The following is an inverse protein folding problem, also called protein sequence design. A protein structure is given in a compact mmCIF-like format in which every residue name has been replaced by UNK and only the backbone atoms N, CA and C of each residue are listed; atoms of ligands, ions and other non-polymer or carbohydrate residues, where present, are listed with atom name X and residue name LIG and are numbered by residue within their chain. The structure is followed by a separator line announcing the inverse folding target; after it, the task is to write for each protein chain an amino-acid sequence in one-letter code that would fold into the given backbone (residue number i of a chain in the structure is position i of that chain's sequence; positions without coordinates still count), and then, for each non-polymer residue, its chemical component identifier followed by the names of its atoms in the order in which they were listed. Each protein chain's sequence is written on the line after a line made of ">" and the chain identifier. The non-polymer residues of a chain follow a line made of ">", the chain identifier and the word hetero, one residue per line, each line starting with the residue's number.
data_IF_624063100843
#
_entry.id   IF_624063100843
#
_cell.length_a   1.000
_cell.length_b   1.000
_cell.length_c   1.000
_cell.angle_alpha   90.00
_cell.angle_beta   90.00
_cell.angle_gamma   90.00
#
_symmetry.space_group_name_H-M   'P 1'
#
loop_
_entity.id
_entity.type
_entity.pdbx_description
1 polymer ?
#
# COMPACT_ATOMS: atom_id res chain seq x y z
N UNK A 1 22.17 -6.18 16.52
CA UNK A 1 23.01 -6.04 15.50
C UNK A 1 23.90 -4.63 16.22
N UNK A 2 24.71 -4.48 15.62
CA UNK A 2 25.66 -3.18 14.91
C UNK A 2 26.23 -3.17 13.76
N UNK A 3 26.36 -2.02 13.48
CA UNK A 3 26.11 -1.13 11.74
C UNK A 3 27.63 -2.14 11.53
N UNK A 4 28.55 -3.00 12.06
CA UNK A 4 29.90 -3.56 11.45
C UNK A 4 29.02 -4.93 10.84
N UNK A 5 28.01 -5.68 11.33
CA UNK A 5 27.10 -6.57 11.29
C UNK A 5 26.61 -6.02 9.83
N UNK A 6 25.85 -5.13 9.67
CA UNK A 6 25.22 -4.72 8.80
C UNK A 6 26.18 -4.59 7.62
N UNK A 7 27.16 -3.80 7.92
CA UNK A 7 27.82 -3.36 6.57
C UNK A 7 28.74 -5.14 6.21
N UNK A 8 28.76 -5.97 6.83
CA UNK A 8 29.12 -7.37 6.71
C UNK A 8 28.03 -7.99 5.48
N UNK A 9 27.08 -8.03 6.00
CA UNK A 9 25.69 -8.49 5.53
C UNK A 9 25.74 -7.75 3.81
N UNK A 10 25.78 -6.45 3.53
CA UNK A 10 25.56 -5.71 2.88
C UNK A 10 26.64 -5.66 1.63
N UNK A 11 27.56 -6.09 2.39
CA UNK A 11 28.53 -6.28 1.06
C UNK A 11 29.22 -7.99 1.09
N UNK A 12 28.55 -8.62 1.66
CA UNK A 12 27.99 -9.91 1.04
C UNK A 12 28.05 -10.18 -0.01
N UNK A 13 29.01 -10.86 -0.89
CA UNK A 13 28.84 -11.46 -2.22
C UNK A 13 27.87 -12.30 -2.34
N UNK A 14 27.00 -12.22 -2.96
CA UNK A 14 25.38 -13.24 -3.11
C UNK A 14 25.69 -12.70 -4.59
N UNK A 15 25.20 -14.30 -4.93
CA UNK A 15 24.23 -14.93 -6.42
C UNK A 15 23.70 -14.08 -7.01
N UNK A 16 23.11 -13.16 -6.66
CA UNK A 16 22.08 -11.68 -6.99
C UNK A 16 23.41 -10.73 -7.86
N UNK A 17 24.35 -10.50 -7.39
CA UNK A 17 25.04 -9.54 -8.16
C UNK A 17 25.21 -9.86 -9.24
N UNK A 18 26.37 -11.12 -9.57
CA UNK A 18 26.86 -11.53 -11.03
C UNK A 18 26.25 -11.91 -12.26
N UNK A 19 24.22 -11.76 -12.00
CA UNK A 19 23.89 -12.17 -12.77
C UNK A 19 22.45 -11.32 -13.04
N UNK A 20 22.49 -9.88 -12.42
CA UNK A 20 21.61 -9.18 -11.93
C UNK A 20 20.65 -9.18 -13.03
N UNK A 21 19.37 -9.82 -12.92
CA UNK A 21 18.06 -9.62 -13.23
C UNK A 21 16.99 -8.37 -12.89
N UNK A 22 16.52 -7.25 -13.21
CA UNK A 22 15.92 -6.79 -12.78
C UNK A 22 14.15 -7.05 -12.19
N UNK A 23 13.94 -8.02 -13.11
CA UNK A 23 12.54 -8.41 -12.71
C UNK A 23 12.80 -9.65 -11.47
N UNK A 24 13.71 -10.03 -11.32
CA UNK A 24 14.02 -11.04 -9.96
C UNK A 24 14.81 -10.70 -8.72
N UNK A 25 15.72 -9.67 -8.79
CA UNK A 25 16.89 -9.10 -7.86
C UNK A 25 16.16 -7.58 -7.74
N UNK A 26 15.10 -7.07 -7.91
CA UNK A 26 15.16 -5.95 -7.60
C UNK A 26 14.75 -5.45 -6.26
N UNK A 27 13.64 -6.62 -5.69
CA UNK A 27 13.49 -6.04 -4.40
C UNK A 27 14.57 -6.60 -3.16
N UNK A 28 15.55 -7.43 -3.38
CA UNK A 28 16.62 -7.72 -2.74
C UNK A 28 17.37 -6.06 -3.00
N UNK A 29 18.05 -5.78 -4.36
CA UNK A 29 18.56 -4.75 -4.15
C UNK A 29 18.10 -3.34 -3.53
N UNK A 30 16.53 -3.40 -3.75
CA UNK A 30 15.97 -2.38 -2.56
C UNK A 30 16.61 -2.55 -1.04
N UNK A 31 16.06 -3.82 -0.72
CA UNK A 31 16.52 -4.06 0.43
C UNK A 31 18.44 -3.86 1.36
N UNK A 32 18.76 -3.93 -0.16
CA UNK A 32 20.40 -3.93 0.17
C UNK A 32 20.53 -2.42 0.38
N UNK A 33 20.13 -1.14 -1.09
CA UNK A 33 20.82 -0.57 -0.60
C UNK A 33 19.47 0.27 0.39
N UNK A 34 18.78 0.01 1.07
CA UNK A 34 17.76 1.02 1.92
C UNK A 34 18.66 0.52 3.45
N UNK A 35 19.00 -0.21 3.86
CA UNK A 35 19.86 -1.15 4.74
C UNK A 35 21.11 -0.23 4.60
N UNK A 36 21.66 -0.17 3.18
CA UNK A 36 23.22 0.70 3.40
C UNK A 36 22.97 2.29 4.01
N UNK A 37 21.51 2.50 2.70
CA UNK A 37 21.53 3.95 3.48
C UNK A 37 21.47 4.58 5.03
N UNK A 38 20.40 3.52 5.33
CA UNK A 38 20.52 3.59 6.83
C UNK A 38 21.53 2.99 7.77
N UNK A 39 22.55 2.51 7.78
CA UNK A 39 23.20 2.27 8.33
C UNK A 39 24.42 3.13 8.38
N UNK A 40 24.71 3.92 6.96
CA UNK A 40 25.16 5.31 6.86
C UNK A 40 24.62 6.19 8.12
N UNK A 41 23.38 6.26 8.15
CA UNK A 41 23.01 7.14 9.25
C UNK A 41 23.29 6.67 10.76
N UNK A 42 22.86 5.98 10.58
CA UNK A 42 23.75 4.99 11.82
C UNK A 42 24.87 5.43 12.90
N UNK A 43 26.11 5.41 11.45
CA UNK A 43 27.22 5.78 11.83
C UNK A 43 27.45 6.59 11.79
N UNK A 44 26.95 7.96 11.29
CA UNK A 44 26.86 9.58 11.14
C UNK A 44 26.56 9.46 12.54
N UNK A 45 25.42 9.14 13.31
CA UNK A 45 25.08 9.31 14.42
C UNK A 45 24.00 10.33 14.46
N UNK A 46 22.95 10.38 13.15
CA UNK A 46 22.18 11.28 12.22
C UNK A 46 20.93 11.32 12.99
N UNK A 47 20.59 10.19 13.23
CA UNK A 47 19.28 9.68 13.58
C UNK A 47 18.76 10.17 14.86
N UNK A 48 19.67 10.37 15.76
CA UNK A 48 19.65 11.23 17.11
C UNK A 48 19.70 12.65 17.37
N UNK A 49 19.58 13.30 15.91
CA UNK A 49 19.34 14.30 16.04
C UNK A 49 18.11 14.65 15.60
N UNK A 50 18.19 16.02 15.69
CA UNK A 50 16.93 16.77 15.17
C UNK A 50 17.25 17.54 13.83
N UNK A 51 15.81 17.24 12.60
CA UNK A 51 16.29 17.26 11.31
C UNK A 51 15.27 18.40 10.92
N UNK A 52 15.49 19.23 9.46
CA UNK A 52 14.83 19.03 9.12
C UNK A 52 13.40 18.27 8.67
N UNK A 53 12.27 18.59 8.54
CA UNK A 53 11.49 17.43 7.58
C UNK A 53 11.67 17.13 6.25
N UNK A 54 12.62 17.67 5.35
CA UNK A 54 12.89 17.99 3.86
C UNK A 54 14.10 16.58 3.99
N UNK A 55 14.92 16.62 5.36
CA UNK A 55 16.09 16.55 5.36
C UNK A 55 15.69 14.73 5.77
N UNK A 56 14.71 14.53 6.85
CA UNK A 56 13.84 13.05 6.94
C UNK A 56 13.31 12.64 5.94
N UNK A 57 12.68 13.32 4.88
CA UNK A 57 11.69 12.56 3.87
C UNK A 57 13.32 12.00 2.59
N UNK A 58 14.49 12.74 2.81
CA UNK A 58 15.45 12.39 1.78
C UNK A 58 16.63 11.34 2.30
N UNK A 59 16.70 11.79 3.55
CA UNK A 59 17.70 10.41 3.98
C UNK A 59 17.16 9.06 4.20
N UNK A 60 15.92 9.32 5.28
CA UNK A 60 15.30 8.34 6.12
C UNK A 60 14.38 7.58 5.31
N UNK A 61 13.25 8.11 4.59
CA UNK A 61 11.90 7.96 3.99
C UNK A 61 12.19 7.86 2.55
N UNK A 62 13.38 8.15 1.79
CA UNK A 62 14.28 8.37 0.46
C UNK A 62 13.55 6.27 -0.13
N UNK A 63 13.64 5.42 0.68
CA UNK A 63 13.36 4.13 0.07
C UNK A 63 11.84 4.18 -0.23
N UNK A 64 10.70 4.35 -0.14
CA UNK A 64 9.58 4.91 -0.74
C UNK A 64 9.40 4.93 -1.78
N UNK A 65 10.53 5.80 -2.19
CA UNK A 65 10.33 6.73 -4.21
C UNK A 65 11.11 5.51 -4.63
N UNK A 66 11.87 4.95 -4.16
CA UNK A 66 12.85 3.49 -4.70
C UNK A 66 12.42 2.59 -5.26
N UNK A 67 11.33 2.01 -3.82
CA UNK A 67 10.52 0.79 -4.26
C UNK A 67 9.68 0.53 -5.78
N UNK A 68 8.96 1.13 -6.25
CA UNK A 68 8.66 1.18 -7.61
C UNK A 68 9.54 1.22 -8.62
N UNK A 69 10.44 1.62 -8.43
CA UNK A 69 11.21 1.86 -9.63
C UNK A 69 11.71 0.55 -10.39
N UNK A 70 10.83 -0.52 -10.47
CA UNK A 70 11.00 -1.74 -10.90
C UNK A 70 9.52 -2.03 -12.51
N UNK A 71 8.82 -1.23 -12.10
CA UNK A 71 7.92 -0.73 -12.40
C UNK A 71 7.43 0.22 -13.30
N UNK A 72 7.84 0.19 -14.87
CA UNK A 72 7.59 0.62 -15.91
C UNK A 72 6.56 1.56 -15.95
N UNK A 73 7.03 3.22 -16.25
CA UNK A 73 6.00 4.07 -16.11
C UNK A 73 5.73 4.71 -14.47
N UNK A 74 6.19 3.87 -13.57
CA UNK A 74 5.77 4.31 -12.36
C UNK A 74 6.54 5.94 -11.79
N UNK A 75 5.97 6.61 -11.20
CA UNK A 75 6.64 7.37 -10.51
C UNK A 75 5.72 7.70 -9.61
N UNK A 76 7.20 8.46 -8.09
CA UNK A 76 6.40 8.91 -6.96
C UNK A 76 6.90 10.25 -6.85
N UNK A 77 5.52 11.00 -6.93
CA UNK A 77 5.60 12.79 -7.00
C UNK A 77 5.43 13.31 -5.76
N UNK A 78 6.65 14.09 -4.98
CA UNK A 78 6.45 14.96 -3.92
C UNK A 78 6.06 16.45 -4.25
N UNK A 79 5.45 16.62 -3.36
CA UNK A 79 5.88 18.19 -3.49
C UNK A 79 5.71 18.78 -2.40
N UNK A 80 6.29 19.88 -2.73
CA UNK A 80 7.20 20.84 -1.69
C UNK A 80 5.95 21.91 -1.28
N UNK A 81 6.22 21.89 0.51
CA UNK A 81 5.83 22.29 1.43
C UNK A 81 5.50 24.21 0.76
N UNK A 82 5.27 24.35 -0.56
CA UNK A 82 5.16 25.68 -0.52
C UNK A 82 3.76 26.00 -1.00
N UNK A 83 2.49 25.76 0.13
CA UNK A 83 1.13 26.16 -0.11
C UNK A 83 1.12 26.78 -1.00
N UNK A 84 0.91 27.07 -1.79
CA UNK A 84 -0.01 27.73 -2.96
C UNK A 84 -1.43 26.65 -2.95
N UNK A 85 -2.55 27.39 -2.60
CA UNK A 85 -3.86 27.29 -2.74
C UNK A 85 -4.93 26.19 -3.75
N UNK A 86 -3.88 25.17 -3.85
CA UNK A 86 -4.09 24.19 -4.87
C UNK A 86 -4.95 23.19 -3.80
N UNK A 87 -5.90 23.07 -3.60
CA UNK A 87 -6.79 21.83 -2.91
C UNK A 87 -6.48 20.23 -3.29
N UNK A 88 -6.58 19.82 -1.89
CA UNK A 88 -7.17 18.25 -2.06
C UNK A 88 -5.53 17.49 -2.29
N UNK A 89 -4.24 17.55 -2.57
CA UNK A 89 -3.02 17.11 -2.76
C UNK A 89 -2.01 16.44 -1.66
N UNK A 90 -1.41 15.28 -1.11
CA UNK A 90 -1.21 15.06 -0.55
C UNK A 90 0.14 15.49 -0.72
N UNK A 91 1.49 14.99 0.01
CA UNK A 91 2.52 15.75 -0.21
C UNK A 91 3.10 14.46 -0.74
N UNK A 92 2.55 13.21 -1.03
CA UNK A 92 3.45 12.09 -1.79
C UNK A 92 1.97 11.86 -2.77
N UNK A 93 2.36 11.21 -4.29
CA UNK A 93 1.21 10.35 -4.70
C UNK A 93 2.33 9.39 -5.81
N UNK A 94 1.41 8.25 -5.88
CA UNK A 94 1.81 7.40 -6.64
C UNK A 94 1.37 6.78 -7.56
N UNK A 95 1.98 7.02 -8.83
CA UNK A 95 1.41 7.20 -10.24
C UNK A 95 2.03 6.18 -11.10
N UNK A 96 0.89 5.99 -12.22
CA UNK A 96 1.62 5.48 -13.41
C UNK A 96 1.15 6.74 -14.77
N UNK A 97 1.54 6.83 -15.55
CA UNK A 97 1.12 7.91 -15.90
C UNK A 97 0.25 8.88 -15.62
N UNK A 98 -1.03 8.79 -15.91
CA UNK A 98 -1.83 9.70 -15.75
C UNK A 98 -2.87 9.28 -14.30
N UNK A 99 -2.72 7.78 -13.87
CA UNK A 99 -3.43 6.98 -13.44
C UNK A 99 -2.73 7.05 -11.87
N UNK A 100 -3.08 7.64 -10.35
CA UNK A 100 -3.01 7.67 -8.95
C UNK A 100 -3.93 6.29 -8.60
N UNK A 101 -2.63 5.87 -7.82
CA UNK A 101 -2.76 4.24 -7.33
C UNK A 101 -2.55 4.45 -5.73
N UNK A 102 -2.30 5.96 -5.09
CA UNK A 102 -1.81 6.12 -3.28
C UNK A 102 -1.39 7.37 -3.77
N UNK A 103 -1.05 7.41 -2.05
CA UNK A 103 -0.42 8.98 -2.03
C UNK A 103 -0.33 8.88 -0.58
N UNK A 104 0.54 9.74 0.45
CA UNK A 104 1.45 9.96 1.60
C UNK A 104 0.94 11.29 2.05
N UNK A 105 1.08 11.47 3.43
CA UNK A 105 0.85 13.07 4.09
C UNK A 105 2.59 13.06 4.95
N UNK A 106 3.23 14.01 4.96
CA UNK A 106 4.36 14.22 5.95
C UNK A 106 4.37 14.65 6.91
N UNK A 107 5.24 14.58 8.21
CA UNK A 107 4.46 15.12 9.27
C UNK A 107 5.94 16.13 10.08
N UNK A 108 6.26 16.69 10.05
CA UNK A 108 7.29 17.39 10.72
C UNK A 108 7.41 17.38 12.73
N UNK A 109 6.23 16.89 13.10
CA UNK A 109 6.25 16.25 14.68
C UNK A 109 4.76 15.31 13.95
N UNK A 110 5.14 14.29 15.29
CA UNK A 110 4.65 13.09 15.71
C UNK A 110 4.36 13.25 16.98
N UNK A 111 3.04 13.64 17.14
CA UNK A 111 2.28 14.11 18.55
C UNK A 111 1.99 12.48 19.26
N UNK A 112 1.96 11.33 18.55
CA UNK A 112 1.29 10.30 19.20
C UNK A 112 0.04 9.67 18.24
N UNK A 113 -0.65 8.94 18.28
CA UNK A 113 -1.99 8.32 17.88
C UNK A 113 -2.95 9.49 17.39
N UNK A 114 -3.15 9.93 18.91
CA UNK A 114 -4.07 11.23 19.10
C UNK A 114 -3.61 12.46 18.23
N UNK A 115 -2.30 12.62 17.95
CA UNK A 115 -1.78 13.64 17.35
C UNK A 115 -3.31 14.71 16.45
N UNK A 116 -2.81 15.82 16.14
CA UNK A 116 -3.77 16.20 15.42
C UNK A 116 -3.77 16.13 13.94
N UNK A 117 -2.30 15.97 13.78
CA UNK A 117 -2.01 15.53 12.31
C UNK A 117 -2.48 13.87 11.89
N UNK A 118 -2.61 13.10 12.84
CA UNK A 118 -3.05 11.34 12.67
C UNK A 118 -4.07 11.68 12.41
N UNK A 119 -5.04 12.53 13.21
CA UNK A 119 -6.62 12.58 13.19
C UNK A 119 -7.28 13.21 11.85
N UNK A 120 -6.85 14.41 11.56
CA UNK A 120 -7.14 15.18 10.72
C UNK A 120 -6.37 15.17 9.52
N UNK A 121 -5.21 14.82 9.46
CA UNK A 121 -4.94 14.16 7.76
C UNK A 121 -5.08 12.71 7.54
N UNK A 122 -4.50 11.90 8.59
CA UNK A 122 -5.12 10.21 8.78
C UNK A 122 -6.18 9.93 8.67
N UNK A 123 -7.01 10.52 9.55
CA UNK A 123 -8.59 10.13 9.74
C UNK A 123 -9.44 10.82 8.71
N UNK A 124 -9.27 11.99 8.44
CA UNK A 124 -10.06 12.45 7.19
C UNK A 124 -9.50 13.08 5.97
N UNK A 125 -8.35 13.66 6.15
CA UNK A 125 -7.88 13.78 4.37
C UNK A 125 -7.36 12.69 3.45
N UNK A 126 -6.45 11.98 4.10
CA UNK A 126 -5.98 11.34 3.46
C UNK A 126 -7.39 9.76 3.06
N UNK A 127 -8.28 9.41 3.63
CA UNK A 127 -9.50 8.89 3.43
C UNK A 127 -10.17 9.20 2.22
N UNK A 128 -10.66 10.92 2.21
CA UNK A 128 -10.79 11.68 1.28
C UNK A 128 -10.07 11.34 -0.04
N UNK A 129 -8.83 11.38 -0.28
CA UNK A 129 -7.97 11.70 -1.04
C UNK A 129 -7.88 9.86 -1.90
N UNK A 130 -7.53 8.58 -1.04
CA UNK A 130 -7.97 7.77 -1.52
C UNK A 130 -9.10 7.23 -1.91
N UNK A 131 -10.46 7.55 -1.43
CA UNK A 131 -11.62 7.47 -1.88
C UNK A 131 -11.82 8.19 -3.14
N UNK A 132 -11.40 9.10 -3.34
CA UNK A 132 -11.12 10.12 -4.86
C UNK A 132 -10.55 9.32 -5.83
N UNK A 133 -9.26 8.79 -5.48
CA UNK A 133 -8.24 7.56 -6.38
C UNK A 133 -9.26 6.57 -6.65
N UNK A 134 -9.78 6.18 -5.31
CA UNK A 134 -10.45 4.47 -5.81
C UNK A 134 -11.68 5.20 -6.76
N UNK A 135 -12.42 6.10 -6.73
CA UNK A 135 -13.24 6.17 -7.90
C UNK A 135 -13.22 6.33 -9.33
N UNK A 136 -11.88 7.04 -9.42
CA UNK A 136 -11.06 7.20 -10.67
C UNK A 136 -10.79 6.15 -11.20
N UNK A 137 -10.31 4.78 -10.25
CA UNK A 137 -9.86 3.97 -10.51
C UNK A 137 -11.18 2.87 -11.05
N UNK A 138 -12.32 2.88 -10.39
CA UNK A 138 -13.48 2.56 -11.03
C UNK A 138 -13.83 2.62 -12.26
N UNK A 139 -13.98 4.11 -12.25
CA UNK A 139 -14.48 4.55 -13.73
C UNK A 139 -13.60 4.35 -14.74
N UNK A 140 -12.61 4.19 -14.77
CA UNK A 140 -11.22 3.98 -15.47
C UNK A 140 -10.99 2.39 -16.07
N UNK A 141 -11.83 1.68 -15.08
CA UNK A 141 -12.73 -0.30 -14.92
C UNK A 141 -13.64 -0.03 -15.55
N UNK A 142 -14.54 1.25 -16.15
CA UNK A 142 -15.66 0.64 -16.86
C UNK A 142 -16.69 0.46 -15.78
N UNK A 143 -16.59 0.55 -14.25
CA UNK A 143 -17.66 0.27 -13.27
C UNK A 143 -17.79 -1.13 -13.25
N UNK A 144 -17.18 -1.97 -13.85
CA UNK A 144 -16.77 -3.93 -13.58
C UNK A 144 -16.71 -4.66 -12.55
N UNK A 145 -17.56 -5.02 -12.04
CA UNK A 145 -17.75 -5.62 -10.77
C UNK A 145 -16.92 -6.35 -10.17
N UNK A 146 -16.27 -7.37 -11.66
CA UNK A 146 -15.34 -8.45 -11.19
C UNK A 146 -14.00 -8.12 -10.97
N UNK A 147 -13.73 -6.41 -11.30
CA UNK A 147 -12.46 -5.64 -11.41
C UNK A 147 -12.39 -4.95 -10.13
N UNK A 148 -13.47 -4.32 -9.82
CA UNK A 148 -14.10 -3.12 -9.03
C UNK A 148 -13.41 -3.72 -7.13
N UNK A 149 -14.16 -5.37 -7.30
CA UNK A 149 -13.92 -5.66 -5.98
C UNK A 149 -12.71 -5.97 -5.26
N UNK A 150 -11.30 -5.93 -6.67
CA UNK A 150 -10.18 -6.51 -6.50
C UNK A 150 -9.57 -5.48 -6.05
N UNK A 151 -9.84 -3.92 -6.23
CA UNK A 151 -9.34 -2.66 -6.06
C UNK A 151 -9.04 -2.41 -4.82
N UNK A 152 -7.52 -2.13 -4.07
CA UNK A 152 -7.15 -1.22 -3.07
C UNK A 152 -6.35 -0.18 -4.02
N UNK A 153 -6.52 0.74 -2.88
CA UNK A 153 -5.02 1.86 -2.60
C UNK A 153 -4.91 1.82 -1.36
N UNK A 154 -3.19 2.57 -1.64
CA UNK A 154 -2.18 2.70 -0.60
C UNK A 154 -2.23 4.22 -0.26
N UNK A 155 -2.12 4.36 1.38
CA UNK A 155 -2.03 5.63 1.80
C UNK A 155 -0.84 5.49 3.07
N UNK A 156 0.15 6.45 3.14
CA UNK A 156 1.38 6.67 3.86
C UNK A 156 0.97 7.80 4.83
N UNK A 157 0.91 7.58 6.07
CA UNK A 157 1.48 8.83 7.22
C UNK A 157 2.66 8.69 7.47
N UNK A 158 3.69 9.52 6.95
CA UNK A 158 4.94 9.72 7.70
C UNK A 158 5.00 10.73 8.66
N UNK A 159 6.26 10.40 9.90
CA UNK A 159 6.28 11.83 10.73
C UNK A 159 7.56 11.56 11.43
N UNK A 160 8.07 12.46 12.07
CA UNK A 160 9.28 12.56 12.90
C UNK A 160 9.08 12.42 14.66
N UNK A 161 9.32 11.71 15.40
CA UNK A 161 9.27 11.57 16.66
C UNK A 161 10.59 11.93 17.36
N UNK A 162 10.98 12.81 18.71
CA UNK A 162 12.19 12.74 19.36
C UNK A 162 13.11 11.65 19.41
N UNK A 163 12.33 9.88 19.51
CA UNK A 163 13.35 9.07 19.68
C UNK A 163 13.35 8.12 18.63
N UNK A 164 12.81 8.21 17.04
CA UNK A 164 13.00 7.48 16.08
C UNK A 164 12.12 8.49 14.82
N UNK A 165 11.49 7.70 13.81
CA UNK A 165 11.00 8.49 12.63
C UNK A 165 9.90 7.46 12.63
N UNK A 166 8.53 7.84 12.18
CA UNK A 166 7.68 7.15 11.71
C UNK A 166 6.96 7.14 10.63
N UNK A 167 6.43 5.90 10.37
CA UNK A 167 5.61 5.55 9.28
C UNK A 167 4.03 5.01 9.84
N UNK A 168 3.15 5.09 9.02
CA UNK A 168 1.98 4.26 9.11
C UNK A 168 1.40 4.00 7.94
N UNK A 169 0.95 2.90 7.37
CA UNK A 169 0.42 2.68 6.03
C UNK A 169 -1.19 2.72 6.45
N UNK A 170 -2.31 3.16 5.99
CA UNK A 170 -3.60 3.78 6.42
C UNK A 170 -4.19 2.26 6.87
N UNK A 171 -4.53 2.25 8.57
CA UNK A 171 -5.21 0.84 9.13
C UNK A 171 -4.25 0.36 9.44
N UNK A 172 -2.80 0.62 9.23
CA UNK A 172 -1.97 -0.41 10.51
C UNK A 172 -1.47 0.20 11.44
N UNK A 173 -0.53 -0.27 12.15
CA UNK A 173 0.04 -0.08 13.18
C UNK A 173 1.29 0.49 12.84
N UNK A 174 1.46 1.45 13.91
CA UNK A 174 2.79 2.79 13.72
C UNK A 174 4.26 1.60 13.45
N UNK A 175 4.67 2.16 12.58
CA UNK A 175 6.11 1.74 12.86
C UNK A 175 7.12 2.65 12.50
N UNK A 176 8.45 2.25 13.60
CA UNK A 176 9.52 3.06 13.38
C UNK A 176 10.79 3.27 12.72
N UNK A 177 11.51 3.92 12.30
CA UNK A 177 12.85 3.69 12.23
C UNK A 177 13.68 4.12 13.64
N UNK A 178 14.11 3.20 14.07
CA UNK A 178 15.14 3.41 15.64
C UNK A 178 16.26 4.66 15.31
N UNK A 179 16.60 5.26 16.29
CA UNK A 179 17.83 6.41 16.83
C UNK A 179 19.15 4.84 16.96
N UNK A 180 18.81 3.60 17.65
CA UNK A 180 19.97 2.34 18.10
C UNK A 180 19.72 1.70 16.38
N UNK A 181 20.79 1.36 16.58
CA UNK A 181 21.00 0.17 15.13
C UNK A 181 20.49 -1.45 15.57
N UNK A 182 20.69 -1.20 17.32
CA UNK A 182 20.39 -2.47 18.09
C UNK A 182 18.69 -3.08 17.89
N UNK A 183 18.06 -2.19 17.00
CA UNK A 183 16.71 -2.38 17.08
C UNK A 183 16.31 -2.33 15.74
N UNK A 184 17.02 -2.58 14.75
CA UNK A 184 17.24 -2.20 13.43
C UNK A 184 16.34 -3.75 12.55
N UNK A 185 16.40 -4.95 12.98
CA UNK A 185 16.27 -5.89 12.71
C UNK A 185 14.58 -6.14 13.26
N UNK A 186 14.47 -5.44 14.45
CA UNK A 186 13.00 -5.38 15.12
C UNK A 186 12.45 -4.37 14.61
N UNK A 187 12.63 -3.61 14.18
CA UNK A 187 11.40 -2.02 13.85
C UNK A 187 11.73 -2.24 12.45
N UNK A 188 13.20 -2.07 11.54
CA UNK A 188 13.48 -1.07 10.22
C UNK A 188 12.95 -2.40 9.39
N UNK A 189 13.00 -3.86 9.57
CA UNK A 189 12.75 -4.58 8.57
C UNK A 189 10.94 -4.91 8.91
N UNK A 190 10.31 -4.61 9.77
CA UNK A 190 8.90 -4.80 9.47
C UNK A 190 8.59 -3.40 8.56
N UNK A 191 8.81 -2.44 8.92
CA UNK A 191 8.94 -0.84 8.08
C UNK A 191 8.80 -1.36 6.29
N UNK A 192 10.41 -1.83 6.28
CA UNK A 192 10.49 -2.19 5.21
C UNK A 192 9.28 -3.45 4.41
N UNK A 193 9.32 -4.54 4.78
CA UNK A 193 8.21 -5.32 4.36
C UNK A 193 6.71 -4.83 4.24
N UNK A 194 6.23 -3.46 5.27
CA UNK A 194 5.34 -3.01 4.77
C UNK A 194 4.90 -1.86 3.43
N UNK A 195 6.35 -1.37 3.76
CA UNK A 195 6.30 -0.87 2.30
C UNK A 195 6.27 -1.38 0.78
N UNK A 196 7.00 -2.99 0.93
CA UNK A 196 6.65 -3.67 0.01
C UNK A 196 5.62 -4.10 -0.04
N UNK A 197 4.64 -4.50 0.61
CA UNK A 197 3.07 -4.97 0.53
C UNK A 197 2.80 -3.69 0.02
N UNK A 198 2.79 -2.58 0.28
CA UNK A 198 2.31 -1.60 -0.32
C UNK A 198 2.70 -1.59 -1.90
N UNK A 199 3.63 -1.71 -2.34
CA UNK A 199 4.34 -2.57 -3.70
C UNK A 199 3.26 -3.23 -4.25
N UNK A 200 3.43 -4.59 -4.00
CA UNK A 200 2.69 -5.52 -4.35
C UNK A 200 1.32 -5.37 -4.21
N UNK A 201 0.42 -4.41 -3.56
CA UNK A 201 -0.71 -4.37 -3.75
C UNK A 201 -0.77 -3.11 -5.33
N UNK A 202 0.08 -2.15 -5.28
CA UNK A 202 -0.15 -1.28 -6.37
C UNK A 202 0.20 -2.57 -7.66
N UNK A 203 1.12 -3.08 -7.48
CA UNK A 203 1.24 -4.25 -9.18
C UNK A 203 0.30 -5.34 -9.05
N UNK A 204 -0.80 -5.28 -8.56
CA UNK A 204 -1.62 -6.26 -8.72
C UNK A 204 -2.89 -5.33 -9.29
N UNK A 205 -2.86 -3.89 -8.63
CA UNK A 205 -3.96 -2.97 -9.51
C UNK A 205 -3.72 -2.51 -10.75
N UNK A 206 -2.58 -2.82 -11.14
CA UNK A 206 -1.72 -2.17 -12.32
C UNK A 206 -1.96 -3.33 -13.57
N UNK A 207 -1.83 -4.69 -12.97
CA UNK A 207 -2.28 -5.68 -13.30
C UNK A 207 -3.34 -5.64 -14.28
N UNK A 208 -4.55 -5.41 -13.24
CA UNK A 208 -6.03 -5.25 -12.83
C UNK A 208 -6.27 -4.50 -13.62
N UNK A 209 -5.86 -3.27 -14.26
CA UNK A 209 -6.17 -2.03 -15.16
C UNK A 209 -5.56 -2.42 -17.19
N UNK A 210 -4.55 -3.46 -16.87
CA UNK A 210 -3.65 -3.82 -18.02
C UNK A 210 -4.53 -5.00 -18.14
N UNK A 211 -5.32 -5.76 -17.84
CA UNK A 211 -5.40 -7.01 -18.32
C UNK A 211 -6.80 -6.40 -19.35
N UNK A 212 -6.37 -6.82 -20.20
CA UNK A 212 -7.52 -7.11 -21.72
C UNK A 212 -8.56 -8.15 -21.55
N UNK A 213 -9.42 -7.60 -22.13
CA UNK A 213 -10.80 -8.13 -21.98
C UNK A 213 -10.89 -9.51 -23.34
N UNK A 214 -11.02 -10.43 -22.81
CA UNK A 214 -10.83 -11.73 -23.63
C UNK A 214 -12.49 -11.13 -24.40
N UNK A 215 -12.17 -10.92 -26.13
CA UNK A 215 -12.98 -10.37 -26.90
C UNK A 215 -14.39 -11.55 -26.89
N UNK A 216 -15.52 -11.05 -27.44
CA UNK A 216 -16.79 -11.80 -27.54
C UNK A 216 -16.70 -13.59 -28.36
N UNK A 217 -15.93 -12.69 -29.27
CA UNK A 217 -15.36 -14.40 -30.00
C UNK A 217 -14.39 -15.18 -28.75
N UNK A 218 -13.38 -14.57 -28.11
CA UNK A 218 -12.69 -15.47 -27.09
C UNK A 218 -13.59 -16.52 -26.28
N UNK A 219 -14.64 -15.43 -26.02
CA UNK A 219 -15.61 -15.71 -25.12
C UNK A 219 -16.11 -17.25 -25.40
N UNK A 220 -17.06 -16.80 -26.84
CA UNK A 220 -17.13 -17.94 -27.41
C UNK A 220 -16.56 -19.23 -27.85
N UNK A 221 -15.46 -18.83 -27.73
CA UNK A 221 -14.42 -19.98 -28.54
C UNK A 221 -14.10 -20.91 -27.11
N UNK A 222 -14.17 -20.40 -25.90
CA UNK A 222 -13.75 -20.81 -24.63
C UNK A 222 -15.06 -21.44 -24.43
N UNK A 223 -17.22 -21.15 -24.33
CA UNK A 223 -17.65 -21.91 -24.85
C UNK A 223 -18.02 -22.95 -25.26
N UNK A 224 -17.25 -22.76 -26.33
CA UNK A 224 -17.57 -23.96 -27.39
C UNK A 224 -16.75 -25.12 -26.99
N UNK A 225 -15.45 -25.12 -26.99
CA UNK A 225 -14.56 -25.73 -26.19
C UNK A 225 -14.92 -26.86 -24.65
N UNK A 226 -15.95 -26.22 -24.17
CA UNK A 226 -16.38 -27.25 -22.97
C UNK A 226 -17.76 -27.84 -23.71
N UNK A 227 -18.04 -27.79 -24.97
CA UNK A 227 -19.14 -29.01 -25.60
C UNK A 227 -18.78 -29.97 -26.06
N UNK A 228 -17.77 -30.44 -25.90
CA UNK A 228 -17.13 -31.31 -26.65
C UNK A 228 -16.81 -32.45 -25.31
N UNK A 229 -17.27 -32.64 -24.48
CA UNK A 229 -17.25 -34.17 -23.93
C UNK A 229 -18.98 -34.17 -22.96
N UNK A 230 -19.80 -34.55 -23.48
CA UNK A 230 -20.69 -34.88 -22.89
C UNK A 230 -21.74 -35.57 -23.53
N UNK A 231 -21.35 -36.88 -24.22
CA UNK A 231 -22.08 -38.04 -24.08
C UNK A 231 -21.43 -39.07 -23.70
N UNK A 232 -22.14 -38.89 -22.23
CA UNK A 232 -22.06 -40.39 -20.92
C UNK A 232 -22.71 -40.19 -19.62
N UNK A 233 -24.14 -40.53 -19.80
CA UNK A 233 -24.88 -40.71 -18.62
C UNK A 233 -24.95 -39.70 -17.90
N UNK A 234 -26.37 -38.57 -17.71
CA UNK A 234 -26.41 -38.33 -17.07
C UNK A 234 -27.28 -38.56 -16.00
N UNK A 235 -26.88 -38.51 -14.64
CA UNK A 235 -27.63 -38.53 -13.16
C UNK A 235 -28.07 -37.23 -13.08
N UNK A 236 -29.43 -36.92 -12.69
CA UNK A 236 -30.28 -36.04 -12.25
C UNK A 236 -30.08 -35.59 -11.01
N UNK A 237 -29.46 -34.34 -10.88
CA UNK A 237 -28.89 -33.27 -9.93
C UNK A 237 -30.21 -33.38 -8.36
N UNK A 238 -29.62 -33.22 -7.43
CA UNK A 238 -30.42 -33.94 -6.34
C UNK A 238 -31.39 -32.96 -6.06
N UNK A 239 -32.20 -33.16 -5.95
CA UNK A 239 -33.59 -32.27 -5.45
C UNK A 239 -33.56 -31.45 -4.28
N UNK A 240 -33.14 -30.57 -4.48
CA UNK A 240 -32.90 -29.94 -3.08
C UNK A 240 -34.17 -28.91 -2.55
N UNK A 241 -35.02 -29.63 -1.57
CA UNK A 241 -36.28 -28.87 -1.13
C UNK A 241 -36.04 -27.53 -0.49
N UNK A 242 -36.20 -26.62 -1.24
CA UNK A 242 -36.12 -25.38 -0.36
C UNK A 242 -37.59 -25.08 0.63
N UNK A 243 -36.63 -25.22 2.00
CA UNK A 243 -37.45 -25.38 3.48
C UNK A 243 -37.80 -23.58 3.35
N UNK A 244 -39.39 -23.55 2.70
CA UNK A 244 -39.65 -22.11 2.82
C UNK A 244 -40.24 -21.73 3.95
N UNK A 245 -38.89 -20.78 4.12
CA UNK A 245 -39.17 -20.11 5.82
C UNK A 245 -39.43 -18.51 5.69
N UNK A 246 -40.21 -18.23 4.70
CA UNK A 246 -40.53 -16.90 5.37
C UNK A 246 -41.53 -16.67 6.63
N UNK A 247 -40.86 -16.10 7.44
CA UNK A 247 -41.23 -15.69 8.78
C UNK A 247 -40.22 -14.46 9.56
N UNK A 248 -40.61 -13.28 8.38
CA UNK A 248 -39.75 -11.66 9.35
C UNK A 248 -40.31 -11.67 10.59
N UNK A 249 -39.03 -11.12 11.66
CA UNK A 249 -40.00 -10.75 12.77
C UNK A 249 -40.35 -9.28 12.82
N UNK A 250 -41.62 -9.19 13.07
CA UNK A 250 -42.02 -7.79 13.29
C UNK A 250 -41.39 -7.23 14.58
N UNK A 251 -40.97 -5.77 13.87
CA UNK A 251 -40.48 -4.71 14.96
C UNK A 251 -41.95 -4.35 15.88
N UNK A 252 -41.86 -4.66 17.23
CA UNK A 252 -42.92 -3.83 17.18
C UNK A 252 -42.42 -2.60 18.12
N UNK A 253 -42.68 -1.74 17.42
CA UNK A 253 -42.08 -0.23 17.82
C UNK A 253 -42.75 0.26 19.55
N UNK A 254 -42.12 0.22 20.70
CA UNK A 254 -42.31 0.45 22.21
C UNK A 254 -42.94 1.94 22.14
N UNK A 255 -44.00 2.38 21.94
CA UNK A 255 -44.90 3.92 22.11
C UNK A 255 -43.83 3.85 23.96
N UNK A 256 -43.20 5.26 23.79
CA UNK A 256 -43.11 6.17 25.34
C UNK A 256 -44.66 6.48 25.77
N UNK A 257 -44.67 5.91 26.47
CA UNK A 257 -46.25 6.63 26.91
C UNK A 257 -45.43 7.68 28.54
N UNK A 258 -46.14 8.49 28.12
CA UNK A 258 -45.83 9.84 29.58
C UNK A 258 -46.59 9.26 30.34
N UNK A 259 -45.55 9.40 31.95
CA UNK A 259 -46.50 9.01 33.15
C UNK A 259 -46.08 10.55 33.70
N UNK A 260 -47.31 11.12 34.49
CA UNK A 260 -47.16 12.33 34.95
C UNK A 260 -46.80 12.30 36.56
#
# INVERSE_FOLDING_TARGET
>A
SNTSDLRELIFRSDLHDQLFDRSKNFDYDWIRNTTYNLMLEYEANHLAKDHLETWIMLHVWSFIDKIFLDIDGMEIVRFKMKKKAMGRRGDLIIRKWHTEYGCGEAGKIFEGINGTKIIKEGGLKMPKMLRDMFNDLCETMKMRKDKIRKLETVGFIISDLPAGHVCRLLRTRLFEIPTQVSEFGAKVLPTMSLIWKAKAIVKNVIKLMEEEDLTEEQLKMLQNCDEVDESGLTTPPPRLQLLSSSVTPENKRKSRNDEK
#
